data_IF_978292538276
#
_entry.id   IF_978292538276
#
_cell.length_a   1.000
_cell.length_b   1.000
_cell.length_c   1.000
_cell.angle_alpha   90.00
_cell.angle_beta   90.00
_cell.angle_gamma   90.00
#
_symmetry.space_group_name_H-M   'P 1'
#
loop_
_entity.id
_entity.type
_entity.pdbx_description
1 polymer ?
#
# COMPACT_ATOMS: atom_id res chain seq x y z
N UNK A 1 -1.04 -17.76 11.20
CA UNK A 1 0.56 -17.30 11.86
C UNK A 1 1.42 -17.35 11.09
N UNK A 2 2.41 -15.76 10.62
CA UNK A 2 3.24 -15.89 9.80
C UNK A 2 4.28 -16.67 9.97
N UNK A 3 4.37 -17.14 8.53
CA UNK A 3 5.26 -17.83 8.20
C UNK A 3 6.73 -17.58 7.52
N UNK A 4 7.58 -18.11 7.98
CA UNK A 4 9.22 -17.62 7.06
C UNK A 4 9.66 -18.66 5.91
N UNK A 5 9.70 -18.74 5.07
CA UNK A 5 10.00 -19.36 4.30
C UNK A 5 11.28 -18.32 2.92
N UNK A 6 11.65 -19.52 2.58
CA UNK A 6 12.31 -18.88 1.12
C UNK A 6 11.60 -18.79 -0.08
N UNK A 7 11.62 -17.73 -0.59
CA UNK A 7 10.70 -17.23 -2.26
C UNK A 7 11.90 -17.11 -3.35
N UNK A 8 11.69 -17.30 -4.35
CA UNK A 8 12.33 -16.78 -5.43
C UNK A 8 12.03 -15.63 -5.97
N UNK A 9 12.64 -15.21 -6.96
CA UNK A 9 12.50 -13.84 -7.74
C UNK A 9 12.45 -14.15 -9.06
N UNK A 10 11.13 -14.42 -9.61
CA UNK A 10 10.53 -14.86 -10.43
C UNK A 10 10.89 -13.43 -12.03
N UNK A 11 10.94 -12.35 -11.35
CA UNK A 11 11.38 -11.31 -12.44
C UNK A 11 11.71 -9.94 -11.81
N UNK A 12 11.97 -9.23 -12.04
CA UNK A 12 12.72 -7.76 -11.68
C UNK A 12 12.68 -6.79 -12.35
N UNK A 13 11.83 -6.10 -12.58
CA UNK A 13 12.11 -4.49 -13.85
C UNK A 13 12.49 -3.39 -12.91
N UNK A 14 13.30 -2.49 -13.45
CA UNK A 14 13.48 -0.98 -13.56
C UNK A 14 12.21 -0.45 -14.08
N UNK A 15 11.54 0.51 -12.95
CA UNK A 15 10.68 1.22 -13.60
C UNK A 15 11.44 3.07 -13.40
N UNK A 16 12.09 2.93 -12.89
CA UNK A 16 12.99 4.20 -12.92
C UNK A 16 14.32 4.17 -11.80
N UNK A 17 15.49 5.55 -11.98
CA UNK A 17 16.02 5.77 -11.17
C UNK A 17 16.25 4.61 -9.99
N UNK A 18 14.72 5.05 -8.89
CA UNK A 18 15.11 4.75 -7.63
C UNK A 18 13.70 3.49 -7.51
N UNK A 19 12.70 3.21 -8.41
CA UNK A 19 11.80 1.96 -8.09
C UNK A 19 12.21 1.38 -9.04
N UNK A 20 11.42 0.08 -7.99
CA UNK A 20 11.72 -1.24 -8.81
C UNK A 20 10.71 -1.98 -8.46
N UNK A 21 9.85 -3.35 -9.61
CA UNK A 21 8.83 -3.89 -9.66
C UNK A 21 9.93 -5.32 -9.58
N UNK A 22 9.17 -6.00 -8.85
CA UNK A 22 9.44 -7.67 -8.32
C UNK A 22 8.24 -8.17 -8.05
N UNK A 23 8.17 -9.68 -8.79
CA UNK A 23 7.68 -10.26 -8.41
C UNK A 23 8.47 -11.60 -7.89
N UNK A 24 7.65 -12.42 -6.60
CA UNK A 24 8.22 -13.45 -6.31
C UNK A 24 6.92 -14.99 -6.25
N UNK A 25 8.17 -15.77 -6.52
CA UNK A 25 7.69 -17.11 -6.35
C UNK A 25 6.89 -17.49 -4.50
N UNK A 26 5.74 -16.78 -4.28
CA UNK A 26 5.69 -16.91 -2.55
C UNK A 26 4.54 -17.95 -2.43
N UNK A 27 4.29 -19.15 -3.56
CA UNK A 27 3.69 -20.20 -2.75
C UNK A 27 2.75 -20.28 -1.83
N UNK A 28 3.58 -20.71 -0.73
CA UNK A 28 2.29 -21.53 0.87
C UNK A 28 2.16 -20.34 1.71
N UNK A 29 2.52 -18.69 1.03
CA UNK A 29 1.79 -17.75 2.06
C UNK A 29 0.35 -17.30 1.13
N UNK A 30 0.40 -17.28 0.17
CA UNK A 30 -0.65 -17.50 -0.65
C UNK A 30 -1.91 -18.76 -0.51
N UNK A 31 -1.28 -19.62 -0.73
CA UNK A 31 -2.20 -21.03 -0.06
C UNK A 31 -2.93 -21.35 1.00
N UNK A 32 -2.11 -20.56 2.22
CA UNK A 32 -2.26 -21.06 3.05
C UNK A 32 -2.91 -19.80 4.02
N UNK A 33 -2.92 -18.59 3.64
CA UNK A 33 -3.40 -17.30 4.19
C UNK A 33 -3.87 -16.31 3.26
N UNK A 34 -3.64 -16.58 2.18
CA UNK A 34 -4.34 -15.65 0.71
C UNK A 34 -3.18 -14.70 1.10
N UNK A 35 -3.19 -13.32 0.25
CA UNK A 35 -2.40 -11.89 0.61
C UNK A 35 -3.51 -11.63 -0.09
N UNK A 36 -3.59 -10.03 0.64
CA UNK A 36 -4.39 -9.02 0.07
C UNK A 36 -4.29 -7.60 0.61
N UNK A 37 -4.98 -6.43 -0.04
CA UNK A 37 -4.51 -5.39 -0.11
C UNK A 37 -4.58 -4.66 1.01
N UNK A 38 -3.18 -4.22 1.45
CA UNK A 38 -2.46 -3.37 2.28
C UNK A 38 -1.49 -4.38 4.01
N UNK A 39 -1.50 -5.31 3.43
CA UNK A 39 -0.58 -6.59 3.95
C UNK A 39 0.60 -6.77 3.00
N UNK A 40 2.05 -7.00 3.98
CA UNK A 40 3.02 -6.93 3.54
C UNK A 40 4.01 -8.12 3.72
N UNK A 41 5.14 -7.82 2.84
CA UNK A 41 5.69 -8.92 3.58
C UNK A 41 7.59 -8.42 3.94
N UNK A 42 8.18 -9.07 5.48
CA UNK A 42 8.99 -8.42 5.26
C UNK A 42 10.28 -9.38 4.91
N UNK A 43 10.97 -8.92 4.50
CA UNK A 43 12.46 -9.37 3.44
C UNK A 43 13.59 -9.31 4.25
N UNK A 44 14.29 -10.43 4.38
CA UNK A 44 15.89 -10.44 4.98
C UNK A 44 16.65 -9.65 4.10
N UNK A 45 17.55 -8.78 3.60
CA UNK A 45 18.32 -8.19 2.66
C UNK A 45 19.69 -7.93 2.98
N UNK A 46 20.53 -9.57 2.92
CA UNK A 46 21.84 -10.02 3.12
C UNK A 46 21.68 -10.05 4.66
N UNK A 47 23.46 -10.13 4.89
CA UNK A 47 23.87 -10.84 6.45
C UNK A 47 24.01 -9.93 6.60
N UNK A 48 24.65 -8.43 6.15
CA UNK A 48 25.05 -7.46 6.71
C UNK A 48 24.38 -6.16 7.54
N UNK A 49 22.32 -6.86 7.07
CA UNK A 49 21.61 -5.76 7.25
C UNK A 49 20.57 -6.82 8.38
N UNK A 50 20.76 -5.75 9.49
CA UNK A 50 20.89 -6.14 11.27
C UNK A 50 18.66 -6.69 10.83
N UNK A 51 18.24 -5.66 10.55
CA UNK A 51 16.71 -5.45 10.57
C UNK A 51 16.55 -5.76 9.21
N UNK A 52 14.87 -6.73 8.78
CA UNK A 52 14.67 -6.97 7.63
C UNK A 52 13.87 -5.55 7.02
N UNK A 53 13.30 -5.53 5.67
CA UNK A 53 12.16 -4.74 4.94
C UNK A 53 11.04 -4.74 4.46
N UNK A 54 10.28 -4.00 5.33
CA UNK A 54 8.34 -4.22 5.24
C UNK A 54 8.93 -3.32 3.97
N UNK A 55 7.65 -4.77 3.07
CA UNK A 55 7.25 -4.02 1.53
C UNK A 55 5.93 -4.82 1.35
N UNK A 56 4.99 -3.86 1.21
CA UNK A 56 3.75 -3.92 1.00
C UNK A 56 3.66 -4.12 -0.75
N UNK A 57 2.40 -5.45 -0.40
CA UNK A 57 1.90 -6.32 -1.12
C UNK A 57 1.35 -5.48 -2.19
N UNK A 58 1.92 -5.54 -3.77
CA UNK A 58 1.35 -4.67 -4.76
C UNK A 58 -0.15 -5.59 -5.88
N UNK A 59 0.11 -6.71 -5.67
CA UNK A 59 -0.42 -7.57 -6.70
C UNK A 59 -0.69 -8.73 -5.87
N UNK A 60 -1.34 -9.96 -6.07
CA UNK A 60 -1.48 -11.08 -5.35
C UNK A 60 -2.82 -11.80 -5.21
N UNK A 61 -2.73 -12.85 -5.89
CA UNK A 61 -4.23 -13.68 -6.54
C UNK A 61 -4.80 -13.39 -7.76
N UNK A 62 -6.03 -13.08 -7.96
CA UNK A 62 -6.53 -12.72 -9.10
C UNK A 62 -5.85 -12.54 -10.36
N UNK A 63 -5.39 -11.88 -10.52
CA UNK A 63 -4.41 -11.31 -12.15
C UNK A 63 -3.15 -11.96 -11.98
N UNK A 64 -2.65 -12.30 -11.01
CA UNK A 64 -1.33 -13.30 -10.72
C UNK A 64 -1.55 -14.79 -11.00
N UNK A 65 -0.57 -15.89 -11.00
CA UNK A 65 -0.53 -17.13 -11.09
C UNK A 65 -0.68 -17.17 -9.22
N UNK A 66 -1.12 -18.13 -8.60
CA UNK A 66 -1.77 -17.90 -6.93
C UNK A 66 -0.72 -18.43 -6.18
N UNK A 67 0.85 -18.66 -6.99
CA UNK A 67 1.66 -18.83 -6.66
C UNK A 67 2.71 -17.77 -6.37
N UNK A 68 2.35 -17.04 -7.16
CA UNK A 68 3.06 -14.94 -7.08
C UNK A 68 2.69 -14.15 -6.54
N UNK A 69 3.24 -13.38 -5.78
CA UNK A 69 3.25 -11.45 -5.59
C UNK A 69 4.40 -11.03 -6.03
N UNK A 70 3.40 -9.33 -6.64
CA UNK A 70 4.51 -8.01 -6.87
C UNK A 70 4.74 -7.54 -5.73
N UNK A 71 5.91 -6.70 -5.46
CA UNK A 71 6.01 -5.93 -4.57
C UNK A 71 6.54 -4.95 -5.78
N UNK A 72 6.11 -3.56 -4.94
CA UNK A 72 6.40 -2.46 -5.66
C UNK A 72 7.31 -1.70 -4.62
N UNK A 73 8.74 -1.31 -4.56
CA UNK A 73 9.56 -0.35 -3.74
C UNK A 73 10.42 0.53 -4.68
N UNK A 74 10.72 1.15 -3.40
CA UNK A 74 11.73 2.68 -4.06
C UNK A 74 13.16 2.21 -3.13
N UNK A 75 14.03 2.57 -3.79
CA UNK A 75 15.43 2.57 -3.12
C UNK A 75 15.39 3.66 -2.34
N UNK A 76 15.45 3.41 -0.94
CA UNK A 76 14.97 4.50 0.37
C UNK A 76 16.87 4.18 1.20
N UNK A 77 17.49 3.20 1.23
CA UNK A 77 18.69 2.82 1.98
C UNK A 77 19.02 1.76 1.46
N UNK A 78 20.69 1.18 2.36
CA UNK A 78 21.09 0.01 1.82
C UNK A 78 20.19 -1.54 1.76
N UNK A 79 19.20 -1.54 2.50
CA UNK A 79 18.64 -2.74 2.26
C UNK A 79 17.66 -2.84 1.10
N UNK A 80 16.94 -1.29 0.41
CA UNK A 80 16.53 -1.66 -0.51
C UNK A 80 17.50 -1.60 -1.74
N UNK A 81 18.41 -1.04 -1.45
CA UNK A 81 19.12 -1.14 -2.58
C UNK A 81 20.33 -2.66 -2.75
N UNK A 82 20.58 -3.12 -1.77
CA UNK A 82 20.69 -4.57 -1.77
C UNK A 82 19.67 -5.46 -2.47
N UNK A 83 18.13 -5.07 -2.37
CA UNK A 83 16.80 -5.77 -2.46
C UNK A 83 16.70 -5.47 -4.34
N UNK A 84 17.36 -3.79 -4.79
CA UNK A 84 16.67 -3.87 -6.00
C UNK A 84 18.41 -4.14 -7.06
N UNK A 85 18.95 -4.77 -6.00
CA UNK A 85 20.13 -5.23 -7.23
C UNK A 85 20.29 -7.34 -7.54
N UNK A 86 18.46 -7.87 -6.69
CA UNK A 86 18.27 -8.81 -6.99
C UNK A 86 17.97 -9.20 -8.39
N UNK A 87 17.79 -10.58 -9.19
CA UNK A 87 17.90 -11.23 -10.35
C UNK A 87 16.87 -12.06 -10.58
N UNK A 88 15.99 -12.47 -11.35
CA UNK A 88 15.93 -13.92 -11.73
C UNK A 88 16.19 -14.85 -10.74
N UNK A 89 16.09 -16.26 -10.19
CA UNK A 89 16.41 -17.05 -9.90
C UNK A 89 17.22 -16.81 -8.07
N UNK A 90 17.03 -15.74 -7.75
CA UNK A 90 17.42 -15.47 -6.63
C UNK A 90 16.98 -16.04 -5.06
N UNK A 91 17.39 -16.39 -4.52
CA UNK A 91 16.53 -16.68 -3.17
C UNK A 91 16.68 -15.48 -2.36
N UNK A 92 15.45 -15.30 -1.58
CA UNK A 92 14.93 -14.32 -0.68
C UNK A 92 14.55 -14.82 0.79
N UNK A 93 15.10 -14.54 1.94
CA UNK A 93 14.23 -15.07 3.27
C UNK A 93 13.01 -14.46 3.35
N UNK A 94 11.76 -14.57 3.18
CA UNK A 94 11.13 -14.23 3.35
C UNK A 94 10.10 -14.51 4.54
N UNK A 95 9.43 -13.42 5.49
CA UNK A 95 8.26 -13.59 6.41
C UNK A 95 6.94 -12.56 6.28
N UNK A 96 6.01 -13.47 6.40
CA UNK A 96 4.65 -13.23 5.92
C UNK A 96 3.96 -14.26 5.93
N UNK A 97 2.35 -13.82 5.68
CA UNK A 97 1.64 -12.46 5.35
C UNK A 97 1.51 -11.80 6.61
N UNK A 98 1.77 -10.72 6.40
CA UNK A 98 2.33 -9.70 7.48
C UNK A 98 1.46 -8.29 7.66
N UNK A 99 0.36 -7.74 9.11
CA UNK A 99 -0.41 -6.95 8.87
C UNK A 99 -2.34 -7.51 8.86
N UNK A 100 -2.96 -6.58 9.02
CA UNK A 100 -4.38 -6.78 8.79
C UNK A 100 -4.51 -6.46 7.06
N UNK A 101 -5.97 -6.55 6.34
CA UNK A 101 -5.94 -5.52 5.24
C UNK A 101 -6.91 -4.28 5.10
N UNK A 102 -7.27 -3.75 4.01
CA UNK A 102 -8.69 -3.04 4.21
C UNK A 102 -9.59 -3.58 4.38
N UNK A 103 -10.57 -3.76 4.47
CA UNK A 103 -11.91 -4.34 4.79
C UNK A 103 -12.43 -3.63 3.75
N UNK A 104 -13.24 -4.51 2.59
CA UNK A 104 -13.66 -4.17 1.85
C UNK A 104 -15.04 -5.04 1.75
N UNK A 105 -15.18 -5.63 2.67
CA UNK A 105 -16.87 -6.13 3.24
C UNK A 105 -18.31 -5.83 3.05
N UNK A 106 -17.91 -4.08 3.53
CA UNK A 106 -19.16 -3.18 2.81
C UNK A 106 -19.89 -3.18 1.76
N UNK A 107 -20.82 -3.37 1.28
CA UNK A 107 -21.47 -2.61 0.03
C UNK A 107 -21.27 -0.98 0.48
N UNK A 108 -21.19 -0.46 -1.13
CA UNK A 108 -20.79 0.46 -1.17
C UNK A 108 -19.92 1.15 -2.81
N UNK A 109 -19.99 2.79 -2.45
CA UNK A 109 -19.37 3.15 -3.62
C UNK A 109 -17.94 3.91 -3.02
N UNK A 110 -16.75 3.03 -3.50
CA UNK A 110 -15.34 3.51 -2.57
C UNK A 110 -14.44 3.79 -3.39
N UNK A 111 -13.46 4.76 -2.56
CA UNK A 111 -12.90 5.69 -3.29
C UNK A 111 -11.48 5.28 -2.60
N UNK A 112 -10.39 4.82 -3.33
CA UNK A 112 -9.21 4.15 -3.32
C UNK A 112 -8.25 5.68 -3.62
N UNK A 113 -7.20 6.50 -2.55
CA UNK A 113 -7.11 7.22 -2.46
C UNK A 113 -5.14 6.85 -2.74
N UNK A 114 -4.51 7.02 -3.34
CA UNK A 114 -2.91 7.00 -2.97
C UNK A 114 -1.93 7.70 -3.61
N UNK A 115 -0.69 7.82 -2.49
CA UNK A 115 0.29 8.59 -2.67
C UNK A 115 1.70 8.09 -3.28
N UNK A 116 2.01 8.62 -4.31
CA UNK A 116 3.87 7.97 -4.35
C UNK A 116 4.06 6.64 -4.45
N UNK A 117 4.93 5.76 -3.58
CA UNK A 117 4.81 4.20 -3.78
C UNK A 117 3.76 3.88 -2.21
N UNK A 118 2.76 4.28 -2.01
CA UNK A 118 1.41 4.38 -1.93
C UNK A 118 0.25 3.50 -2.55
N UNK A 119 0.23 4.13 -3.89
CA UNK A 119 -0.32 3.80 -4.92
C UNK A 119 -0.42 2.16 -4.91
N UNK A 120 0.50 1.60 -4.99
CA UNK A 120 0.64 0.20 -5.29
C UNK A 120 -0.02 -0.94 -4.87
N UNK A 121 0.00 -0.40 -3.19
CA UNK A 121 -0.79 -1.45 -2.29
C UNK A 121 -2.47 -1.84 -2.57
N UNK A 122 -2.61 -0.84 -3.35
CA UNK A 122 -4.01 -0.14 -3.84
C UNK A 122 -4.40 -1.05 -4.97
N UNK A 123 -3.61 -1.98 -5.39
CA UNK A 123 -4.10 -2.38 -6.60
C UNK A 123 -4.91 -3.63 -6.29
N UNK A 124 -4.15 -4.63 -5.49
CA UNK A 124 -4.88 -5.44 -5.05
C UNK A 124 -6.27 -5.17 -4.60
N UNK A 125 -7.08 -4.18 -3.85
CA UNK A 125 -7.95 -3.67 -3.35
C UNK A 125 -8.99 -3.49 -4.84
N UNK A 126 -8.21 -2.71 -5.67
CA UNK A 126 -8.98 -2.10 -7.14
C UNK A 126 -9.63 -3.51 -7.66
N UNK A 127 -8.65 -4.53 -7.95
CA UNK A 127 -8.90 -5.76 -8.64
C UNK A 127 -10.05 -6.40 -7.87
N UNK A 128 -9.70 -7.28 -6.58
CA UNK A 128 -10.83 -8.10 -6.07
C UNK A 128 -12.08 -7.48 -5.56
N UNK A 129 -11.82 -6.08 -5.65
CA UNK A 129 -13.10 -5.54 -4.89
C UNK A 129 -14.30 -5.52 -6.12
N UNK A 130 -16.07 -6.33 -5.68
CA UNK A 130 -17.02 -6.45 -6.27
C UNK A 130 -17.94 -4.71 -6.60
N UNK A 131 -17.28 -4.34 -5.62
CA UNK A 131 -18.17 -2.94 -5.36
C UNK A 131 -17.53 -1.55 -6.04
N UNK A 132 -18.64 -0.79 -6.64
CA UNK A 132 -18.22 0.57 -7.61
C UNK A 132 -16.89 0.96 -6.71
N UNK A 133 -15.75 1.77 -7.43
CA UNK A 133 -14.52 2.14 -7.06
C UNK A 133 -14.03 2.79 -8.05
N UNK A 134 -13.87 4.53 -7.61
CA UNK A 134 -13.33 5.69 -8.22
C UNK A 134 -11.50 5.54 -7.86
N UNK A 135 -11.09 6.06 -8.31
CA UNK A 135 -9.62 6.35 -7.96
C UNK A 135 -9.09 7.52 -8.12
N UNK A 136 -7.94 7.99 -6.93
CA UNK A 136 -7.54 8.62 -6.95
C UNK A 136 -5.52 9.32 -6.39
N UNK A 137 -5.05 9.09 -7.69
CA UNK A 137 -3.93 8.47 -7.84
C UNK A 137 -2.75 9.92 -7.69
N UNK A 138 -2.34 10.17 -6.71
CA UNK A 138 -0.97 11.25 -6.51
C UNK A 138 0.19 10.98 -6.83
N UNK A 139 1.30 11.90 -7.62
CA UNK A 139 2.45 11.77 -7.83
C UNK A 139 3.02 13.01 -7.89
N UNK A 140 4.35 13.12 -7.65
CA UNK A 140 5.07 14.19 -7.44
C UNK A 140 5.42 14.81 -8.85
N UNK A 141 5.30 13.96 -9.67
CA UNK A 141 5.57 14.27 -11.42
C UNK A 141 5.24 13.06 -12.45
N UNK A 142 4.65 13.47 -13.71
CA UNK A 142 4.30 12.54 -14.61
C UNK A 142 5.13 11.53 -14.50
N UNK A 143 6.55 11.71 -14.84
CA UNK A 143 7.99 10.54 -14.24
C UNK A 143 7.66 9.55 -13.70
N UNK A 144 6.85 9.17 -12.27
CA UNK A 144 6.58 8.94 -11.14
C UNK A 144 5.18 8.21 -11.73
N UNK A 145 4.00 8.57 -12.31
CA UNK A 145 2.68 8.25 -12.61
C UNK A 145 3.57 6.69 -13.90
N UNK A 146 3.61 5.82 -13.11
CA UNK A 146 4.23 4.79 -14.08
C UNK A 146 2.77 4.08 -14.90
N UNK A 147 3.06 4.13 -16.25
CA UNK A 147 1.64 3.52 -16.97
C UNK A 147 1.44 1.88 -16.21
N UNK A 148 2.45 1.33 -16.30
CA UNK A 148 2.17 0.21 -15.52
C UNK A 148 1.32 0.24 -14.42
N UNK A 149 1.28 1.11 -13.58
CA UNK A 149 0.24 1.00 -12.21
C UNK A 149 -0.73 1.78 -12.91
N UNK A 150 -0.79 2.76 -13.24
CA UNK A 150 -2.01 3.40 -13.45
C UNK A 150 -3.06 2.61 -14.17
N UNK A 151 -2.47 1.99 -15.30
CA UNK A 151 -3.56 1.05 -16.50
C UNK A 151 -4.12 0.24 -15.24
N UNK A 152 -3.13 -0.60 -14.22
CA UNK A 152 -4.35 -1.28 -13.18
C UNK A 152 -5.71 -0.75 -12.41
N UNK A 153 -5.52 0.54 -12.42
CA UNK A 153 -6.87 1.61 -11.62
C UNK A 153 -7.92 1.65 -12.94
N UNK A 154 -7.19 2.05 -14.05
CA UNK A 154 -8.09 2.12 -15.34
C UNK A 154 -8.74 0.94 -15.92
N UNK A 155 -8.42 0.20 -15.60
CA UNK A 155 -9.03 -1.37 -15.98
C UNK A 155 -10.24 -1.86 -14.97
N UNK A 156 -9.87 -1.48 -13.61
CA UNK A 156 -10.17 -1.93 -12.52
C UNK A 156 -11.65 -0.83 -11.75
N UNK A 157 -11.34 0.49 -11.92
CA UNK A 157 -12.01 1.82 -11.41
C UNK A 157 -12.78 2.24 -12.50
N UNK A 158 -14.02 2.84 -11.89
CA UNK A 158 -14.66 3.41 -12.80
C UNK A 158 -14.71 4.59 -13.14
N UNK A 159 -13.66 5.13 -12.56
CA UNK A 159 -13.19 6.40 -12.73
C UNK A 159 -11.45 6.36 -12.32
N UNK A 160 -10.69 6.96 -12.69
CA UNK A 160 -9.04 7.01 -12.16
C UNK A 160 -8.70 8.48 -12.49
N UNK A 161 -8.57 9.29 -11.32
CA UNK A 161 -8.05 10.79 -11.59
C UNK A 161 -6.78 10.90 -11.31
N UNK A 162 -5.57 11.32 -11.69
CA UNK A 162 -4.62 11.77 -11.12
C UNK A 162 -4.19 13.16 -11.06
N UNK A 163 -3.34 13.02 -10.05
CA UNK A 163 -2.96 14.80 -9.24
C UNK A 163 -1.58 14.24 -9.33
N UNK A 164 -0.80 15.66 -9.81
CA UNK A 164 0.72 15.45 -9.78
C UNK A 164 0.75 16.95 -9.05
N UNK A 165 2.16 17.42 -8.25
CA UNK A 165 2.45 18.10 -7.55
C UNK A 165 2.75 19.95 -7.99
N UNK A 166 3.14 19.22 -9.49
CA UNK A 166 4.29 20.26 -10.41
C UNK A 166 2.63 20.42 -11.27
N UNK A 167 1.88 19.65 -11.43
CA UNK A 167 0.41 20.04 -12.39
C UNK A 167 1.23 19.24 -13.90
N UNK A 168 2.10 18.47 -14.22
CA UNK A 168 2.80 17.67 -15.09
C UNK A 168 2.06 16.80 -16.21
N UNK A 169 0.82 16.39 -15.05
CA UNK A 169 -0.43 15.35 -15.71
C UNK A 169 -1.24 15.23 -14.19
N UNK A 170 -2.92 15.59 -15.16
CA UNK A 170 -4.04 15.60 -14.55
C UNK A 170 -4.24 16.86 -13.66
N UNK A 171 -4.67 16.71 -12.36
CA UNK A 171 -4.85 18.03 -11.54
C UNK A 171 -3.82 18.32 -10.63
N UNK A 172 -3.48 19.94 -11.01
CA UNK A 172 -2.44 20.36 -10.08
C UNK A 172 -2.68 20.40 -9.01
N UNK A 173 -1.46 19.81 -8.05
CA UNK A 173 -2.21 19.98 -6.38
C UNK A 173 -1.86 18.99 -5.99
N UNK A 174 -2.49 18.49 -4.51
CA UNK A 174 -2.73 16.92 -3.56
C UNK A 174 -3.78 16.38 -3.94
N UNK A 175 -3.83 14.78 -3.45
CA UNK A 175 -4.87 14.01 -3.87
C UNK A 175 -6.28 14.81 -2.71
N UNK A 176 -6.17 15.26 -1.37
CA UNK A 176 -6.77 15.82 -0.69
C UNK A 176 -8.11 16.40 -1.26
N UNK A 177 -7.40 17.65 -2.30
CA UNK A 177 -8.50 18.59 -3.31
C UNK A 177 -9.18 17.72 -4.19
N UNK A 178 -8.68 17.10 -4.88
CA UNK A 178 -9.37 16.03 -5.93
C UNK A 178 -10.61 15.04 -4.99
N UNK A 179 -10.17 14.64 -3.80
CA UNK A 179 -10.91 13.59 -3.10
C UNK A 179 -12.35 14.61 -2.43
N UNK A 180 -11.95 15.92 -2.17
CA UNK A 180 -13.06 17.02 -1.66
C UNK A 180 -13.66 17.20 -2.77
N UNK A 181 -13.68 17.82 -3.86
CA UNK A 181 -14.21 17.89 -4.92
C UNK A 181 -14.98 16.60 -5.41
N UNK A 182 -15.07 15.51 -5.50
CA UNK A 182 -15.78 14.29 -5.49
C UNK A 182 -16.45 14.19 -4.70
N UNK A 183 -16.59 14.58 -3.24
CA UNK A 183 -17.58 14.28 -2.42
C UNK A 183 -18.18 15.37 -2.27
N UNK A 184 -17.95 16.57 -2.99
CA UNK A 184 -18.64 18.04 -2.72
C UNK A 184 -19.85 17.21 -4.30
N UNK A 185 -19.61 16.53 -5.62
CA UNK A 185 -20.37 16.22 -6.40
C UNK A 185 -21.00 15.27 -6.55
N UNK A 186 -20.95 13.80 -5.55
CA UNK A 186 -21.32 12.51 -5.87
C UNK A 186 -21.23 12.42 -4.00
N UNK A 187 -22.30 12.12 -3.49
CA UNK A 187 -22.53 11.76 -2.17
C UNK A 187 -22.62 10.25 -2.22
N UNK A 188 -22.29 9.51 -3.25
CA UNK A 188 -22.89 8.25 -3.51
C UNK A 188 -21.48 7.36 -2.76
N UNK A 189 -20.12 8.07 -2.44
CA UNK A 189 -18.69 7.63 -1.69
C UNK A 189 -19.48 7.23 -0.34
N UNK A 190 -19.03 5.91 -0.16
CA UNK A 190 -19.61 5.40 1.84
C UNK A 190 -18.55 5.42 2.01
N UNK A 191 -17.19 4.98 1.58
CA UNK A 191 -15.86 4.83 1.78
C UNK A 191 -14.52 4.90 1.21
N UNK A 192 -13.94 5.38 2.21
CA UNK A 192 -12.31 5.61 1.37
C UNK A 192 -11.07 4.91 1.67
N UNK A 193 -10.21 4.06 0.90
CA UNK A 193 -8.85 3.51 1.26
C UNK A 193 -8.11 4.11 0.87
N UNK A 194 -6.89 4.56 1.35
CA UNK A 194 -6.29 5.16 1.63
C UNK A 194 -4.59 5.06 2.21
N UNK A 195 -3.74 5.10 1.17
CA UNK A 195 -2.32 5.04 1.20
C UNK A 195 -1.08 5.46 0.85
N UNK A 196 -0.61 5.91 1.39
CA UNK A 196 0.59 7.25 1.37
C UNK A 196 1.43 7.63 2.09
N UNK A 197 2.24 9.09 2.08
CA UNK A 197 3.00 9.57 3.03
C UNK A 197 1.37 10.37 4.35
N UNK A 198 2.18 10.24 5.40
CA UNK A 198 1.73 10.91 6.63
C UNK A 198 0.46 11.88 6.51
N UNK A 199 1.80 12.91 6.08
CA UNK A 199 0.66 13.88 5.75
C UNK A 199 -0.68 14.32 5.25
N UNK A 200 -0.63 13.01 3.67
CA UNK A 200 -1.57 13.34 2.76
C UNK A 200 -2.62 12.56 3.10
N UNK A 201 -2.24 11.45 4.28
CA UNK A 201 -3.29 10.55 4.67
C UNK A 201 -4.12 11.18 5.95
N UNK A 202 -3.37 11.93 6.80
CA UNK A 202 -4.39 13.22 7.52
C UNK A 202 -4.76 14.28 7.10
N UNK A 203 -4.53 14.70 5.98
CA UNK A 203 -5.53 15.73 4.91
C UNK A 203 -6.90 15.04 4.77
N UNK A 204 -6.51 13.46 3.54
CA UNK A 204 -7.46 12.78 3.55
C UNK A 204 -8.24 12.07 4.78
N UNK A 205 -8.25 12.01 5.55
CA UNK A 205 -8.98 11.65 6.67
C UNK A 205 -9.44 12.99 7.55
N UNK A 206 -8.97 14.00 7.10
CA UNK A 206 -9.85 15.43 7.78
C UNK A 206 -11.24 15.59 6.53
N UNK A 207 -10.65 15.41 5.41
CA UNK A 207 -11.68 15.50 4.22
C UNK A 207 -13.01 14.57 4.56
N UNK A 208 -12.44 13.35 4.75
CA UNK A 208 -13.42 12.00 4.86
C UNK A 208 -14.24 12.47 6.25
N UNK A 209 -13.36 12.90 7.24
CA UNK A 209 -14.65 13.21 8.39
C UNK A 209 -15.57 14.82 8.26
N UNK A 210 -15.12 15.72 7.50
CA UNK A 210 -15.96 16.73 6.98
C UNK A 210 -17.08 16.17 6.68
N UNK A 211 -17.06 15.14 5.39
CA UNK A 211 -18.13 14.84 4.99
C UNK A 211 -19.18 13.28 5.31
N UNK A 212 -18.44 12.37 6.84
CA UNK A 212 -19.54 11.95 7.07
C UNK A 212 -18.78 10.26 6.27
N UNK A 213 -17.34 10.07 5.60
CA UNK A 213 -17.24 9.31 4.91
C UNK A 213 -16.32 8.51 6.10
N UNK A 214 -16.83 7.03 6.16
CA UNK A 214 -15.73 6.30 6.56
C UNK A 214 -14.48 6.13 5.90
N UNK A 215 -13.19 6.28 6.15
CA UNK A 215 -11.74 6.21 5.86
C UNK A 215 -10.97 4.99 6.43
N UNK A 216 -10.56 4.06 5.89
CA UNK A 216 -9.49 3.46 6.17
C UNK A 216 -8.19 3.93 5.72
N UNK A 217 -6.75 3.94 6.73
CA UNK A 217 -5.54 4.23 6.39
C UNK A 217 -4.37 3.25 6.76
N UNK A 218 -3.79 3.12 5.53
CA UNK A 218 -2.50 1.99 5.88
C UNK A 218 -0.99 3.43 6.52
N UNK A 219 -0.93 2.57 7.87
CA UNK A 219 0.16 3.65 8.61
C UNK A 219 1.44 2.64 7.91
N UNK A 220 2.64 3.77 8.02
CA UNK A 220 3.52 3.25 7.51
C UNK A 220 4.76 3.89 8.76
N UNK A 221 5.59 2.77 9.74
CA UNK A 221 6.12 3.07 10.36
C UNK A 221 7.67 2.06 10.50
N UNK A 222 8.50 2.26 10.86
CA UNK A 222 9.96 1.66 10.92
C UNK A 222 9.94 0.33 12.00
N UNK A 223 10.59 -0.85 11.13
CA UNK A 223 10.21 -2.11 11.80
C UNK A 223 11.38 -2.70 12.51
N UNK A 224 11.27 -3.38 13.35
CA UNK A 224 12.10 -4.53 13.43
C UNK A 224 11.57 -5.80 13.76
N UNK A 225 10.76 -6.06 14.57
CA UNK A 225 10.26 -8.31 14.26
C UNK A 225 9.53 -8.39 13.18
N UNK A 226 8.51 -7.04 13.33
CA UNK A 226 7.06 -7.33 11.85
C UNK A 226 6.33 -8.09 12.61
N UNK A 227 6.16 -8.52 14.16
CA UNK A 227 4.76 -9.53 14.68
C UNK A 227 5.19 -8.92 16.08
N UNK A 228 5.06 -7.53 15.93
CA UNK A 228 4.16 -7.08 17.55
C UNK A 228 5.22 -7.25 18.55
N UNK A 229 6.29 -7.94 19.12
CA UNK A 229 6.99 -8.09 19.74
C UNK A 229 8.03 -7.34 20.60
N UNK A 230 8.58 -6.41 19.52
CA UNK A 230 9.16 -5.59 19.82
C UNK A 230 8.78 -4.18 20.13
N UNK A 231 8.15 -3.71 20.27
CA UNK A 231 7.03 -2.81 20.49
C UNK A 231 7.75 -1.72 19.36
N UNK A 232 8.77 -1.05 18.59
CA UNK A 232 8.73 -0.32 17.77
C UNK A 232 8.31 0.25 16.45
N UNK A 233 7.56 -0.72 16.24
CA UNK A 233 6.02 0.57 15.01
C UNK A 233 5.05 0.83 15.67
N UNK A 234 5.00 1.07 17.20
CA UNK A 234 3.86 1.54 17.54
C UNK A 234 3.37 3.14 17.41
N UNK A 235 2.07 2.96 17.04
CA UNK A 235 1.37 4.63 17.02
C UNK A 235 0.54 4.68 17.99
N UNK A 236 0.44 6.20 18.44
CA UNK A 236 -0.76 6.50 19.26
C UNK A 236 -2.00 6.39 18.89
N UNK A 237 -3.17 6.16 19.32
CA UNK A 237 -4.28 5.83 18.73
C UNK A 237 -4.84 7.19 20.15
N UNK A 238 -6.27 7.65 19.59
CA UNK A 238 -6.86 8.77 20.05
C UNK A 238 -7.30 8.78 21.82
N UNK A 239 -7.87 7.56 21.26
CA UNK A 239 -7.76 6.79 23.06
C UNK A 239 -6.80 6.65 24.15
N UNK A 240 -5.57 7.18 23.28
CA UNK A 240 -4.08 7.06 24.27
C UNK A 240 -3.91 5.44 24.02
N UNK A 241 -3.97 4.39 23.68
CA UNK A 241 -3.80 3.16 23.55
C UNK A 241 -2.52 3.22 22.41
N UNK A 242 -1.49 2.67 22.74
CA UNK A 242 -0.50 1.86 21.41
C UNK A 242 -0.98 1.09 20.22
N UNK A 243 -1.03 1.59 19.30
CA UNK A 243 -0.99 0.27 18.55
C UNK A 243 0.07 -0.06 17.68
N UNK A 244 0.48 -1.43 17.42
CA UNK A 244 1.61 -1.80 16.90
C UNK A 244 1.55 -1.93 15.06
N UNK A 245 1.86 -0.93 14.41
CA UNK A 245 1.80 -1.14 12.79
C UNK A 245 1.78 -2.65 12.00
N UNK A 246 3.18 -3.31 12.41
CA UNK A 246 3.04 -4.91 11.91
C UNK A 246 1.84 -5.65 12.29
N UNK A 247 1.62 -5.64 14.05
CA UNK A 247 0.60 -6.64 14.06
C UNK A 247 -0.99 -6.33 14.16
N UNK A 248 -1.56 -4.73 14.67
CA UNK A 248 -2.69 -4.34 14.84
C UNK A 248 -3.19 -3.42 13.55
N UNK A 249 -2.17 -3.27 12.85
CA UNK A 249 -2.01 -2.45 11.23
C UNK A 249 -1.64 -3.55 10.04
N UNK A 250 -1.22 -2.53 9.23
CA UNK A 250 -1.13 -1.57 9.31
C UNK A 250 -2.35 -0.16 8.67
N UNK A 251 -3.37 -1.37 8.79
CA UNK A 251 -4.84 -0.80 8.28
C UNK A 251 -5.64 0.12 9.65
N UNK A 252 -5.59 0.93 9.50
CA UNK A 252 -6.56 1.53 10.94
C UNK A 252 -7.85 2.78 10.33
N UNK A 253 -8.69 2.39 11.06
CA UNK A 253 -9.67 3.36 11.26
C UNK A 253 -9.24 4.86 10.85
N UNK A 254 -9.09 5.84 10.19
CA UNK A 254 -8.73 7.17 10.30
C UNK A 254 -9.01 8.04 11.38
N UNK A 255 -9.98 7.77 12.06
CA UNK A 255 -10.75 8.31 13.03
C UNK A 255 -10.42 7.75 14.27
N UNK A 256 -9.59 6.63 14.22
CA UNK A 256 -9.41 6.61 15.30
C UNK A 256 -7.52 6.86 15.87
N UNK A 257 -6.89 7.22 14.55
CA UNK A 257 -5.49 7.76 14.96
C UNK A 257 -5.26 8.96 15.26
N UNK A 258 -4.43 8.69 16.63
CA UNK A 258 -3.61 10.46 16.69
C UNK A 258 -3.05 10.98 16.06
N UNK A 259 -3.34 11.69 14.97
CA UNK A 259 -2.86 12.42 14.20
C UNK A 259 -1.56 13.68 14.68
N UNK A 260 -1.62 13.73 15.80
CA UNK A 260 -1.15 14.85 16.56
C UNK A 260 0.53 14.37 17.16
N UNK A 261 0.01 13.13 17.54
CA UNK A 261 1.32 12.64 17.98
C UNK A 261 2.74 12.01 17.16
#
# INVERSE_FOLDING_TARGET
>A
MPIQQICTVASMTQLDASTWWMVLEVGKLVEQYGLTGGQFLHIKCGDDQLLRRPISVAIAGWDEPEDLATLIFEVRGEGTKWLSQRREGDKLNVLGPLGNSFDVSQEGHYLLVGGGIGVPPLITCGECMSWPRTAVLGFRTKEKAFPAIVSRFEEHCEKTHLCTDDGTLGRHGFVDGQVRDLLEQDNSFTQILACGPRPMLKSVAKVAAEFGVSCQVSMEERMACGIGACLGCAIRMKDGIMKHVCKDGPVFNAEEVDWDA
#
